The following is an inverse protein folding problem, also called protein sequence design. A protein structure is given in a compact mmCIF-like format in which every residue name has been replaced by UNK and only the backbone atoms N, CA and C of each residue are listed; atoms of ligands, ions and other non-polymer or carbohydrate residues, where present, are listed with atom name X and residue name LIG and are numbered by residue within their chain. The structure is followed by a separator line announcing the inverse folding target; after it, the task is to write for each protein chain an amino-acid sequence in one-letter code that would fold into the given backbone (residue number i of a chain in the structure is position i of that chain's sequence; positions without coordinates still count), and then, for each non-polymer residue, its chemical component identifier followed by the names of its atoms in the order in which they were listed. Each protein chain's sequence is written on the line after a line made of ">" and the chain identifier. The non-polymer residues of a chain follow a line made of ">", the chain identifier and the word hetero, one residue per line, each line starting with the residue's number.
data_IF_055456645670
#
_entry.id   IF_055456645670
#
_cell.length_a   1.000
_cell.length_b   1.000
_cell.length_c   1.000
_cell.angle_alpha   90.00
_cell.angle_beta   90.00
_cell.angle_gamma   90.00
#
_symmetry.space_group_name_H-M   'P 1'
#
loop_
_entity.id
_entity.type
_entity.pdbx_description
1 polymer ?
#
# COMPACT_ATOMS: atom_id res chain seq x y z
N UNK A 1 -26.84 4.03 -3.57
CA UNK A 1 -26.43 2.92 -4.21
C UNK A 1 -24.94 3.73 -4.60
N UNK A 2 -24.22 2.97 -4.06
CA UNK A 2 -22.50 3.08 -4.56
C UNK A 2 -22.22 2.38 -5.62
N UNK A 3 -22.94 1.43 -6.21
CA UNK A 3 -22.72 0.96 -7.15
C UNK A 3 -23.69 0.90 -8.20
N UNK A 4 -23.42 0.79 -9.26
CA UNK A 4 -23.94 1.38 -11.08
C UNK A 4 -24.48 -0.66 -11.11
N UNK A 5 -25.62 -0.72 -10.50
CA UNK A 5 -25.92 -2.31 -11.10
C UNK A 5 -25.78 -3.15 -9.73
N UNK A 6 -26.58 -4.49 -10.26
CA UNK A 6 -26.15 -5.69 -9.26
C UNK A 6 -24.69 -6.63 -9.73
N UNK A 7 -23.98 -6.27 -8.80
CA UNK A 7 -22.85 -7.26 -8.64
C UNK A 7 -22.89 -8.50 -8.40
N UNK A 8 -22.30 -9.23 -9.50
CA UNK A 8 -22.44 -10.90 -9.30
C UNK A 8 -20.86 -11.55 -8.47
N UNK A 9 -20.89 -12.18 -7.53
CA UNK A 9 -19.69 -12.89 -7.45
C UNK A 9 -19.81 -14.22 -7.18
N UNK A 10 -19.69 -15.23 -8.40
CA UNK A 10 -19.93 -16.38 -8.33
C UNK A 10 -18.70 -17.15 -8.00
N UNK A 11 -18.73 -18.16 -6.75
CA UNK A 11 -17.65 -19.01 -6.61
C UNK A 11 -18.15 -20.53 -6.86
N UNK A 12 -16.78 -21.18 -7.99
CA UNK A 12 -16.73 -22.61 -8.23
C UNK A 12 -15.68 -22.95 -7.10
N UNK A 13 -15.81 -24.08 -6.87
CA UNK A 13 -14.43 -25.37 -6.41
C UNK A 13 -14.99 -27.12 -6.14
N UNK A 14 -14.11 -27.60 -6.40
CA UNK A 14 -13.52 -28.78 -6.37
C UNK A 14 -12.53 -29.27 -5.57
N UNK A 15 -13.43 -30.26 -4.94
CA UNK A 15 -12.49 -30.79 -4.02
C UNK A 15 -12.34 -32.94 -4.43
N UNK A 16 -10.93 -33.16 -4.12
CA UNK A 16 -10.52 -34.33 -4.32
C UNK A 16 -10.20 -35.11 -3.25
N UNK A 17 -10.66 -35.95 -2.79
CA UNK A 17 -10.28 -36.97 -1.52
C UNK A 17 -9.98 -38.35 -2.20
N UNK A 18 -8.54 -38.49 -2.41
CA UNK A 18 -7.86 -39.81 -2.77
C UNK A 18 -7.92 -41.11 -1.32
N UNK A 19 -8.12 -39.66 -0.37
CA UNK A 19 -8.05 -41.02 1.32
C UNK A 19 -8.47 -40.05 2.16
N UNK A 20 -8.75 -40.87 3.04
CA UNK A 20 -10.02 -40.23 4.35
C UNK A 20 -9.16 -38.79 4.61
N UNK A 21 -7.59 -39.10 5.09
CA UNK A 21 -6.92 -38.04 5.48
C UNK A 21 -6.45 -37.27 4.47
N UNK A 22 -6.42 -36.93 3.49
CA UNK A 22 -6.30 -36.15 2.48
C UNK A 22 -7.01 -35.84 1.63
N UNK A 23 -6.87 -34.00 1.45
CA UNK A 23 -8.02 -33.36 0.56
C UNK A 23 -6.84 -32.38 -0.17
N UNK A 24 -7.15 -32.19 -1.30
CA UNK A 24 -6.77 -31.75 -2.94
C UNK A 24 -8.11 -30.21 -2.87
N UNK A 25 -7.73 -29.61 -3.08
CA UNK A 25 -8.83 -28.65 -3.78
C UNK A 25 -8.08 -27.61 -5.06
N UNK A 26 -9.14 -27.33 -5.74
CA UNK A 26 -9.13 -26.00 -6.84
C UNK A 26 -10.27 -24.92 -6.50
N UNK A 27 -10.07 -23.96 -6.68
CA UNK A 27 -11.33 -22.65 -6.38
C UNK A 27 -11.63 -21.72 -7.51
N UNK A 28 -12.26 -21.21 -8.12
CA UNK A 28 -12.29 -20.12 -8.75
C UNK A 28 -13.32 -19.19 -7.75
N UNK A 29 -13.01 -17.64 -7.59
CA UNK A 29 -14.16 -17.18 -7.17
C UNK A 29 -14.12 -15.36 -7.76
N UNK A 30 -14.92 -14.85 -7.61
CA UNK A 30 -14.95 -13.73 -7.70
C UNK A 30 -15.11 -13.08 -6.63
N UNK A 31 -14.96 -11.61 -5.90
CA UNK A 31 -15.37 -10.81 -5.10
C UNK A 31 -15.56 -9.61 -5.65
N UNK A 32 -15.85 -8.59 -5.12
CA UNK A 32 -15.88 -7.40 -5.88
C UNK A 32 -16.24 -6.54 -4.01
N UNK A 33 -15.11 -5.56 -4.30
CA UNK A 33 -15.23 -4.28 -2.71
C UNK A 33 -15.75 -2.90 -3.55
N UNK A 34 -16.68 -2.57 -2.57
CA UNK A 34 -17.20 -1.24 -3.61
C UNK A 34 -16.23 0.34 -2.39
N UNK A 35 -16.21 1.40 -3.33
CA UNK A 35 -15.55 2.54 -2.81
C UNK A 35 -16.06 3.01 -0.96
N UNK A 36 -15.08 3.06 -0.29
CA UNK A 36 -15.49 3.60 1.20
C UNK A 36 -15.89 5.39 0.33
N UNK A 37 -16.80 5.57 1.85
CA UNK A 37 -17.48 6.94 1.36
C UNK A 37 -16.16 8.11 2.08
N UNK A 38 -15.51 7.69 2.52
CA UNK A 38 -14.51 8.63 2.19
C UNK A 38 -13.86 8.41 0.82
N UNK A 39 -13.72 7.39 0.08
CA UNK A 39 -12.93 7.52 -1.17
C UNK A 39 -14.08 8.60 -1.75
N UNK A 40 -15.13 8.51 -2.08
CA UNK A 40 -15.99 9.23 -2.84
C UNK A 40 -16.63 10.54 -2.43
N UNK A 41 -16.35 10.87 -0.94
CA UNK A 41 -16.96 11.62 -0.38
C UNK A 41 -16.46 13.13 0.10
N UNK A 42 -14.92 12.54 0.82
CA UNK A 42 -13.82 13.12 1.70
C UNK A 42 -13.70 14.55 1.02
N UNK A 43 -14.02 15.48 1.71
CA UNK A 43 -13.32 17.12 1.62
C UNK A 43 -13.28 17.72 3.06
N UNK A 44 -11.26 17.20 3.34
CA UNK A 44 -11.21 17.46 4.18
C UNK A 44 -9.51 18.56 4.24
N UNK A 45 -9.70 19.92 4.34
CA UNK A 45 -8.54 20.78 4.60
C UNK A 45 -7.31 20.01 5.03
N UNK A 46 -5.82 19.30 4.55
CA UNK A 46 -5.02 18.37 5.14
C UNK A 46 -3.91 19.62 5.82
N UNK A 47 -3.50 20.34 4.96
CA UNK A 47 -2.59 21.55 5.43
C UNK A 47 -2.38 22.54 4.21
N UNK A 48 -0.82 23.11 4.14
CA UNK A 48 -0.90 24.66 3.02
C UNK A 48 0.94 24.14 2.72
N UNK A 49 0.89 24.07 1.30
CA UNK A 49 2.05 24.06 1.35
C UNK A 49 2.14 25.37 0.14
N UNK A 50 3.10 26.41 0.47
CA UNK A 50 3.26 27.58 0.13
C UNK A 50 1.91 28.59 0.34
N UNK A 51 1.48 29.55 -0.80
CA UNK A 51 0.14 29.79 -0.96
C UNK A 51 -1.11 28.69 -1.27
N UNK A 52 -1.04 27.64 -1.60
CA UNK A 52 -1.75 26.77 -1.93
C UNK A 52 -2.51 25.80 -0.65
N UNK A 53 -3.42 25.61 -0.12
CA UNK A 53 -4.25 24.60 0.44
C UNK A 53 -4.22 23.27 -0.16
N UNK A 54 -3.94 22.54 0.98
CA UNK A 54 -3.96 20.94 0.51
C UNK A 54 -5.13 20.31 0.71
N UNK A 55 -5.97 19.91 -0.14
CA UNK A 55 -6.94 19.14 0.44
C UNK A 55 -6.93 17.74 0.17
N UNK A 56 -7.58 16.47 1.20
CA UNK A 56 -8.00 15.19 0.82
C UNK A 56 -9.47 15.70 0.46
N UNK A 57 -9.88 15.05 -1.04
CA UNK A 57 -11.03 14.57 -1.98
C UNK A 57 -11.31 13.44 -2.30
N UNK A 58 -12.50 13.45 -2.20
CA UNK A 58 -13.71 11.89 -2.93
C UNK A 58 -13.55 12.38 -4.22
N UNK A 59 -13.41 10.99 -5.00
CA UNK A 59 -13.60 10.93 -6.23
C UNK A 59 -15.42 10.77 -7.01
N UNK A 60 -15.39 11.17 -6.06
CA UNK A 60 -17.55 11.63 -6.73
C UNK A 60 -17.25 12.13 -8.20
N UNK A 61 -17.95 11.85 -9.12
CA UNK A 61 -18.21 12.36 -10.26
C UNK A 61 -16.10 12.20 -10.88
N UNK A 62 -15.36 11.97 -10.30
CA UNK A 62 -14.31 11.82 -10.94
C UNK A 62 -13.12 13.21 -10.76
N UNK A 63 -12.29 13.38 -11.59
CA UNK A 63 -11.52 14.41 -11.48
C UNK A 63 -10.93 14.82 -13.22
N UNK A 64 -11.67 16.26 -13.00
CA UNK A 64 -11.24 16.84 -14.57
C UNK A 64 -10.67 18.05 -14.42
N UNK A 65 -9.76 18.23 -15.40
CA UNK A 65 -8.87 19.52 -15.80
C UNK A 65 -9.51 20.30 -17.01
N UNK A 66 -10.34 21.68 -16.61
CA UNK A 66 -10.12 22.49 -17.73
C UNK A 66 -9.20 22.65 -18.63
N UNK A 67 -9.51 22.42 -19.99
CA UNK A 67 -8.70 22.75 -21.07
C UNK A 67 -8.97 24.35 -22.17
N UNK A 68 -7.87 24.73 -22.83
CA UNK A 68 -7.95 25.72 -23.42
C UNK A 68 -8.15 24.81 -24.86
N UNK A 69 -8.67 25.42 -25.89
CA UNK A 69 -9.33 24.81 -27.31
C UNK A 69 -8.27 24.10 -28.13
N UNK A 70 -6.83 24.37 -27.17
CA UNK A 70 -5.94 23.44 -28.13
C UNK A 70 -5.47 21.99 -27.48
N UNK A 71 -6.71 21.72 -26.36
CA UNK A 71 -6.53 20.60 -25.62
C UNK A 71 -5.32 20.82 -24.09
N UNK A 72 -4.92 21.98 -24.00
CA UNK A 72 -3.55 22.48 -22.81
C UNK A 72 -4.64 22.52 -21.50
N UNK A 73 -3.74 21.87 -20.55
CA UNK A 73 -4.91 22.23 -19.28
C UNK A 73 -4.11 23.64 -18.82
N UNK A 74 -5.25 24.13 -17.78
CA UNK A 74 -5.30 25.42 -17.20
C UNK A 74 -4.64 25.13 -16.16
N UNK A 75 -3.73 26.47 -15.51
CA UNK A 75 -3.00 25.85 -14.04
C UNK A 75 -3.67 27.86 -13.70
N UNK A 76 -3.37 27.73 -12.52
CA UNK A 76 -3.48 29.11 -11.84
C UNK A 76 -1.99 30.05 -10.97
N UNK A 77 -1.76 30.97 -11.56
CA UNK A 77 -0.91 31.62 -11.15
C UNK A 77 -0.86 32.29 -10.07
N UNK A 78 -0.57 32.28 -8.80
CA UNK A 78 -1.18 32.53 -7.79
C UNK A 78 -0.42 34.72 -7.71
N UNK A 79 0.85 34.34 -7.87
CA UNK A 79 1.57 36.00 -8.45
C UNK A 79 0.55 36.98 -8.81
N UNK A 80 -0.08 36.25 -9.97
CA UNK A 80 -0.63 37.11 -10.39
C UNK A 80 -2.58 37.03 -10.47
N UNK A 81 -2.89 36.19 -9.82
CA UNK A 81 -4.17 36.31 -9.61
C UNK A 81 -5.44 35.70 -11.22
N UNK A 82 -4.36 34.74 -12.24
CA UNK A 82 -5.39 34.26 -13.25
C UNK A 82 -5.02 33.02 -13.42
N UNK A 83 -6.04 32.35 -14.56
CA UNK A 83 -5.75 31.04 -15.43
C UNK A 83 -4.93 31.68 -16.11
N UNK A 84 -3.98 30.51 -16.79
CA UNK A 84 -3.15 30.31 -17.88
C UNK A 84 -3.06 29.26 -18.53
N UNK A 85 -2.84 28.83 -19.79
CA UNK A 85 -2.78 27.40 -20.10
C UNK A 85 -1.01 27.05 -20.07
N UNK A 86 -0.92 25.48 -20.26
CA UNK A 86 0.05 25.44 -19.17
C UNK A 86 1.00 25.28 -20.80
N UNK A 87 2.25 26.01 -20.56
CA UNK A 87 3.55 26.64 -21.59
C UNK A 87 4.40 25.48 -21.22
N UNK A 88 3.99 23.72 -21.53
CA UNK A 88 5.31 23.26 -21.75
C UNK A 88 6.64 23.61 -22.25
N UNK A 89 7.15 24.23 -22.98
CA UNK A 89 8.51 25.09 -23.21
C UNK A 89 9.25 25.34 -21.98
N UNK A 90 8.87 26.50 -21.02
CA UNK A 90 8.92 26.84 -19.93
C UNK A 90 8.99 26.43 -18.66
N UNK A 91 7.61 25.66 -18.59
CA UNK A 91 7.39 24.80 -17.03
C UNK A 91 7.25 23.45 -17.31
N UNK A 92 7.28 22.88 -16.14
CA UNK A 92 7.01 21.63 -15.83
C UNK A 92 6.26 20.98 -14.61
N UNK A 93 5.66 20.06 -14.82
CA UNK A 93 4.52 19.48 -13.90
C UNK A 93 5.22 18.86 -13.32
N UNK A 94 5.30 19.25 -11.57
CA UNK A 94 5.61 18.41 -10.41
C UNK A 94 4.28 17.89 -9.35
N UNK A 95 4.21 16.60 -9.38
CA UNK A 95 3.69 15.97 -8.46
C UNK A 95 4.45 15.58 -7.27
N UNK A 96 3.82 16.24 -5.91
CA UNK A 96 4.99 16.00 -4.62
C UNK A 96 5.03 14.29 -4.04
N UNK A 97 6.11 13.76 -3.68
CA UNK A 97 6.12 12.78 -3.01
C UNK A 97 5.10 12.99 -1.51
N UNK A 98 4.80 11.49 -1.18
CA UNK A 98 4.56 11.14 0.50
C UNK A 98 5.26 10.53 0.86
N UNK A 99 6.17 10.04 0.50
CA UNK A 99 7.84 9.55 0.76
C UNK A 99 8.13 10.57 1.57
N UNK A 100 9.65 11.12 2.60
CA UNK A 100 9.71 11.74 2.44
C UNK A 100 11.24 12.21 2.51
N UNK A 101 11.47 10.56 1.40
CA UNK A 101 13.00 10.50 1.20
C UNK A 101 13.25 10.80 -0.51
N UNK A 102 11.90 11.11 -1.30
CA UNK A 102 11.71 11.10 -2.80
C UNK A 102 10.72 12.57 -2.64
N UNK A 103 11.37 13.86 -3.09
CA UNK A 103 10.64 14.80 -2.87
C UNK A 103 9.45 15.06 -4.13
N UNK A 104 9.42 14.70 -5.29
CA UNK A 104 8.52 14.38 -6.02
C UNK A 104 8.70 13.90 -7.19
N UNK A 105 7.91 13.79 -8.70
CA UNK A 105 8.04 13.42 -9.82
C UNK A 105 7.58 14.43 -10.54
N UNK A 106 8.82 14.80 -11.76
CA UNK A 106 8.43 15.54 -12.94
C UNK A 106 8.25 15.00 -14.17
N UNK A 107 7.72 15.98 -15.18
CA UNK A 107 7.53 15.89 -16.62
C UNK A 107 6.35 14.62 -16.69
N UNK A 108 4.93 14.66 -15.53
CA UNK A 108 3.91 13.83 -15.98
C UNK A 108 3.24 14.80 -16.37
N UNK A 109 2.08 14.47 -17.02
CA UNK A 109 1.06 15.05 -18.09
C UNK A 109 -0.41 14.96 -17.01
N UNK A 110 -0.77 16.07 -16.87
CA UNK A 110 -2.44 16.19 -16.15
C UNK A 110 -3.12 15.33 -17.07
N UNK A 111 -4.04 14.59 -16.22
CA UNK A 111 -5.22 13.36 -16.69
C UNK A 111 -6.06 13.54 -15.65
N UNK A 112 -7.47 13.54 -16.59
CA UNK A 112 -8.47 13.16 -16.29
C UNK A 112 -9.04 11.84 -15.96
N UNK A 113 -9.75 12.06 -14.33
CA UNK A 113 -9.27 10.65 -13.83
C UNK A 113 -10.94 10.69 -13.78
N UNK A 114 -11.58 8.86 -13.77
CA UNK A 114 -13.07 8.98 -13.56
C UNK A 114 -13.36 8.43 -12.17
N UNK A 115 -14.80 8.83 -11.99
CA UNK A 115 -15.04 8.45 -10.82
C UNK A 115 -14.62 6.97 -10.45
N UNK A 116 -14.18 6.88 -9.20
CA UNK A 116 -13.70 5.69 -7.99
C UNK A 116 -14.88 4.35 -8.06
N UNK A 117 -14.67 3.31 -8.96
CA UNK A 117 -15.33 2.07 -9.08
C UNK A 117 -15.05 1.13 -8.27
N UNK A 118 -15.87 0.55 -7.88
CA UNK A 118 -15.83 -0.66 -7.30
C UNK A 118 -14.69 -1.90 -7.79
N UNK A 119 -13.82 -2.15 -7.27
CA UNK A 119 -12.54 -2.75 -6.93
C UNK A 119 -13.27 -4.53 -7.70
N UNK A 120 -13.35 -5.24 -8.59
CA UNK A 120 -13.27 -6.79 -8.39
C UNK A 120 -12.32 -7.63 -9.07
N UNK A 121 -12.15 -8.55 -8.15
CA UNK A 121 -11.23 -9.46 -7.64
C UNK A 121 -11.35 -10.93 -8.35
N UNK A 122 -10.74 -11.80 -9.23
CA UNK A 122 -10.69 -12.72 -9.33
C UNK A 122 -9.60 -13.51 -9.33
N UNK A 123 -9.88 -14.53 -8.61
CA UNK A 123 -9.18 -15.72 -7.80
C UNK A 123 -9.34 -17.14 -8.06
N UNK A 124 -7.94 -17.52 -8.25
CA UNK A 124 -7.67 -19.28 -8.43
C UNK A 124 -6.66 -19.49 -6.92
N UNK A 125 -7.07 -20.51 -6.18
CA UNK A 125 -6.92 -21.29 -5.27
C UNK A 125 -6.50 -22.75 -5.42
N UNK A 126 -5.14 -23.35 -5.21
CA UNK A 126 -4.63 -25.00 -5.24
C UNK A 126 -4.36 -25.24 -3.80
N UNK A 127 -5.22 -25.82 -3.30
CA UNK A 127 -5.16 -26.23 -1.84
C UNK A 127 -5.05 -27.92 -1.57
N UNK A 128 -3.82 -27.71 -0.61
CA UNK A 128 -3.87 -29.11 -0.54
C UNK A 128 -3.96 -29.34 1.62
N UNK A 129 -4.32 -30.46 1.69
CA UNK A 129 -4.91 -30.33 3.25
C UNK A 129 -4.38 -31.86 3.60
N UNK A 130 -4.00 -32.27 4.54
CA UNK A 130 -3.50 -33.38 4.43
C UNK A 130 -2.36 -34.24 5.77
N UNK A 131 -2.66 -35.66 6.19
CA UNK A 131 -1.97 -36.14 7.31
C UNK A 131 -0.67 -36.83 6.20
N UNK A 132 0.41 -36.09 6.41
CA UNK A 132 1.60 -36.51 5.91
C UNK A 132 2.44 -37.77 6.04
N UNK A 133 2.18 -38.47 7.68
CA UNK A 133 2.37 -39.10 8.03
C UNK A 133 1.56 -39.21 9.55
N UNK A 134 2.04 -40.86 10.17
CA UNK A 134 1.12 -40.55 11.26
C UNK A 134 1.28 -39.65 12.87
N UNK A 135 2.00 -38.83 12.73
CA UNK A 135 2.67 -37.64 13.42
C UNK A 135 2.72 -36.07 13.08
N UNK A 136 2.16 -36.07 11.32
CA UNK A 136 2.87 -35.09 10.29
C UNK A 136 1.47 -34.66 9.34
N UNK A 137 0.98 -33.27 9.88
CA UNK A 137 0.17 -32.91 8.99
C UNK A 137 0.71 -31.63 8.53
N UNK A 138 -0.16 -31.54 7.41
CA UNK A 138 0.49 -30.13 6.56
C UNK A 138 -0.94 -29.78 5.91
N UNK A 139 -0.71 -28.47 5.58
CA UNK A 139 -1.52 -27.61 4.61
C UNK A 139 -0.49 -26.89 3.35
N UNK A 140 -0.90 -26.86 2.62
CA UNK A 140 -0.45 -25.84 1.53
C UNK A 140 -1.39 -25.12 0.72
N UNK A 141 -1.37 -23.79 0.20
CA UNK A 141 -2.64 -22.95 -0.61
C UNK A 141 -1.75 -22.04 -1.47
N UNK A 142 -1.63 -22.56 -2.73
CA UNK A 142 -1.52 -21.02 -3.46
C UNK A 142 -2.42 -20.84 -4.02
N UNK A 143 -2.36 -19.57 -4.39
CA UNK A 143 -3.18 -18.23 -5.14
C UNK A 143 -2.96 -16.89 -5.55
N UNK A 144 -3.33 -16.91 -6.80
CA UNK A 144 -3.15 -15.86 -7.25
C UNK A 144 -4.62 -15.17 -7.92
N UNK A 145 -4.51 -13.83 -7.43
CA UNK A 145 -5.74 -12.50 -7.76
C UNK A 145 -5.56 -12.14 -8.54
N UNK A 146 -6.05 -11.59 -9.27
CA UNK A 146 -6.62 -10.66 -10.37
C UNK A 146 -7.57 -9.45 -10.07
N UNK A 147 -7.15 -7.97 -9.48
CA UNK A 147 -7.45 -7.13 -9.11
C UNK A 147 -8.03 -5.78 -10.78
N UNK A 148 -9.27 -5.86 -11.16
CA UNK A 148 -9.76 -4.75 -11.96
C UNK A 148 -9.96 -3.60 -10.84
N UNK A 149 -9.82 -2.20 -11.36
CA UNK A 149 -9.92 -1.17 -10.50
C UNK A 149 -9.59 -1.02 -9.27
N UNK A 150 -8.29 -1.15 -8.89
CA UNK A 150 -7.60 -1.71 -7.44
C UNK A 150 -7.53 -0.37 -7.37
N UNK A 151 -7.87 0.04 -5.89
CA UNK A 151 -7.82 1.49 -5.49
C UNK A 151 -6.53 1.68 -5.15
N UNK A 152 -6.25 3.01 -5.23
CA UNK A 152 -5.19 3.54 -4.77
C UNK A 152 -5.07 3.76 -2.92
N UNK A 153 -3.63 4.07 -2.62
CA UNK A 153 -3.74 4.88 -1.28
C UNK A 153 -3.83 6.36 -1.51
N UNK A 154 -4.13 6.79 -0.75
CA UNK A 154 -4.06 8.65 -1.01
C UNK A 154 -2.69 8.87 -1.77
N UNK A 155 -2.83 9.91 -3.02
CA UNK A 155 -2.41 10.10 -3.91
C UNK A 155 -2.07 11.48 -4.09
N UNK A 156 -1.72 12.38 -4.90
CA UNK A 156 -1.58 13.38 -5.14
C UNK A 156 -2.55 13.69 -6.70
N UNK A 157 -3.42 14.24 -7.01
CA UNK A 157 -4.51 14.06 -7.91
C UNK A 157 -4.05 15.60 -8.92
N UNK A 158 -3.50 16.76 -8.25
CA UNK A 158 -3.31 18.27 -9.23
C UNK A 158 -1.81 18.52 -8.61
N UNK A 159 -0.84 18.18 -9.73
CA UNK A 159 0.27 18.87 -9.61
C UNK A 159 0.55 20.19 -9.89
N UNK A 160 2.07 20.58 -9.00
CA UNK A 160 2.24 22.03 -9.25
C UNK A 160 2.73 22.18 -10.41
N UNK A 161 2.84 23.56 -10.95
CA UNK A 161 3.56 23.55 -11.72
C UNK A 161 4.66 24.48 -11.98
N UNK A 162 6.14 24.25 -11.95
CA UNK A 162 7.33 24.59 -11.61
C UNK A 162 8.22 24.94 -13.00
N UNK A 163 8.80 26.05 -13.07
CA UNK A 163 9.52 27.46 -14.32
C UNK A 163 10.46 25.82 -14.09
N UNK A 164 10.94 25.60 -15.48
CA UNK A 164 12.03 24.65 -16.09
C UNK A 164 13.55 25.63 -15.77
N UNK A 165 13.09 26.83 -15.79
CA UNK A 165 15.02 27.09 -15.66
C UNK A 165 15.54 26.92 -14.28
N UNK A 166 14.69 27.16 -13.12
CA UNK A 166 15.35 26.62 -11.54
C UNK A 166 15.67 25.15 -11.56
N UNK A 167 15.27 24.13 -12.55
CA UNK A 167 15.67 22.94 -12.66
C UNK A 167 17.19 22.67 -13.44
N UNK A 168 17.31 23.91 -14.70
CA UNK A 168 18.84 23.72 -14.58
C UNK A 168 19.86 24.96 -14.43
N UNK A 169 19.48 25.26 -13.34
CA UNK A 169 20.14 26.11 -12.39
C UNK A 169 21.53 25.24 -11.46
N UNK A 170 22.85 25.54 -11.61
CA UNK A 170 23.80 24.87 -10.56
C UNK A 170 23.73 26.46 -9.46
N UNK A 171 23.15 25.56 -8.00
CA UNK A 171 23.12 26.13 -6.95
C UNK A 171 24.11 26.28 -6.02
N UNK A 172 24.97 25.19 -6.51
CA UNK A 172 25.83 24.56 -5.07
C UNK A 172 27.72 25.17 -5.99
N UNK A 173 27.45 26.11 -6.96
CA UNK A 173 28.53 26.43 -7.64
C UNK A 173 29.74 25.30 -7.96
N UNK A 174 29.24 24.21 -7.95
CA UNK A 174 30.18 22.80 -8.17
C UNK A 174 30.95 22.89 -9.70
N UNK A 175 29.82 23.33 -10.94
CA UNK A 175 29.92 23.52 -12.08
C UNK A 175 29.54 22.42 -12.48
N UNK A 176 28.47 21.77 -11.63
CA UNK A 176 27.36 20.90 -12.35
C UNK A 176 26.40 21.39 -12.49
N UNK A 177 25.14 21.44 -13.66
CA UNK A 177 23.79 22.40 -13.29
C UNK A 177 23.00 20.75 -13.43
N UNK A 178 21.87 20.85 -12.56
CA UNK A 178 21.10 19.75 -12.20
C UNK A 178 20.23 20.24 -13.17
N UNK A 179 20.50 19.22 -14.05
CA UNK A 179 19.46 19.34 -15.27
C UNK A 179 18.26 18.53 -15.74
N UNK A 180 17.28 18.83 -15.53
CA UNK A 180 16.21 18.06 -15.84
C UNK A 180 15.87 16.66 -16.45
N UNK A 181 17.55 16.67 -17.40
CA UNK A 181 17.79 15.33 -18.04
C UNK A 181 18.38 14.19 -16.73
N UNK A 182 19.26 14.97 -15.64
CA UNK A 182 20.06 14.48 -14.83
C UNK A 182 18.78 13.83 -13.70
N UNK A 183 17.85 14.31 -13.56
CA UNK A 183 16.92 14.57 -12.34
C UNK A 183 15.66 13.78 -12.80
N UNK A 184 15.59 13.63 -14.40
CA UNK A 184 14.24 12.58 -15.08
C UNK A 184 14.92 11.65 -15.59
N UNK A 185 16.08 11.38 -15.34
CA UNK A 185 16.58 9.29 -16.22
C UNK A 185 15.62 8.60 -15.10
N UNK A 186 14.86 8.58 -14.10
CA UNK A 186 13.67 7.53 -13.70
C UNK A 186 12.61 8.44 -13.25
N UNK A 187 12.59 9.68 -13.31
CA UNK A 187 11.29 10.44 -12.77
C UNK A 187 11.12 10.78 -11.44
N UNK A 188 12.26 10.61 -10.78
CA UNK A 188 12.33 10.67 -10.02
C UNK A 188 13.41 11.46 -8.87
N UNK A 189 13.35 12.68 -7.76
CA UNK A 189 14.11 13.23 -7.34
C UNK A 189 13.99 12.47 -5.85
N UNK A 190 15.57 11.62 -5.63
CA UNK A 190 16.07 11.10 -4.43
C UNK A 190 16.67 11.06 -3.42
N UNK A 191 17.11 10.87 -2.60
CA UNK A 191 17.73 12.00 -1.31
C UNK A 191 19.29 11.68 -1.54
N UNK A 192 19.79 11.17 -2.13
CA UNK A 192 21.06 11.39 -2.77
C UNK A 192 21.53 13.50 -3.93
N UNK A 193 20.55 13.16 -3.80
CA UNK A 193 20.07 14.14 -4.18
C UNK A 193 19.77 15.69 -3.47
N UNK A 194 19.33 15.43 -2.27
CA UNK A 194 18.59 15.71 -1.29
C UNK A 194 19.53 17.40 -0.86
N UNK A 195 20.65 17.58 -0.55
CA UNK A 195 21.47 17.93 -0.08
C UNK A 195 21.77 19.35 0.25
N UNK A 196 21.29 20.17 -0.96
CA UNK A 196 20.73 21.92 -1.06
C UNK A 196 19.92 22.08 -2.07
N UNK A 197 19.61 20.73 -2.65
CA UNK A 197 18.42 21.25 -3.90
C UNK A 197 17.06 21.36 -3.10
N UNK A 198 16.61 20.86 -2.05
CA UNK A 198 15.68 20.55 -1.22
C UNK A 198 14.49 21.65 -1.55
N UNK A 199 14.54 23.44 -1.78
CA UNK A 199 14.33 24.20 -1.96
C UNK A 199 13.81 24.77 -3.68
N UNK A 200 14.07 23.98 -4.65
CA UNK A 200 14.37 24.27 -6.40
C UNK A 200 13.10 24.29 -6.81
N UNK A 201 12.33 23.26 -6.36
CA UNK A 201 10.94 23.43 -6.77
C UNK A 201 10.22 24.75 -6.31
N UNK A 202 10.27 24.90 -5.14
CA UNK A 202 9.34 26.21 -4.31
C UNK A 202 10.18 27.56 -4.95
N UNK A 203 11.56 27.40 -5.20
CA UNK A 203 11.91 29.12 -6.29
C UNK A 203 11.19 29.24 -7.56
N UNK A 204 11.43 28.11 -7.71
CA UNK A 204 10.23 27.86 -9.59
C UNK A 204 9.28 27.34 -9.26
N UNK A 205 8.20 28.13 -8.16
CA UNK A 205 6.64 27.60 -7.83
C UNK A 205 5.96 29.02 -8.72
N UNK A 206 5.30 28.45 -10.54
CA UNK A 206 5.05 28.96 -10.63
C UNK A 206 2.87 28.97 -10.36
N UNK A 207 2.26 28.06 -9.95
CA UNK A 207 0.90 27.51 -10.12
C UNK A 207 1.01 26.43 -9.75
N UNK A 208 -0.35 25.81 -9.60
CA UNK A 208 -1.69 24.37 -9.23
C UNK A 208 -2.15 24.38 -10.33
N UNK A 209 -2.41 23.12 -10.88
CA UNK A 209 -3.38 23.06 -11.99
C UNK A 209 -4.97 22.84 -11.57
N UNK A 210 -5.60 23.80 -12.37
CA UNK A 210 -7.05 24.00 -11.81
C UNK A 210 -7.94 22.97 -12.16
N UNK A 211 -8.77 22.67 -11.69
CA UNK A 211 -9.55 21.75 -11.57
C UNK A 211 -11.02 22.59 -11.88
N UNK A 212 -10.71 23.99 -11.43
CA UNK A 212 -12.20 24.63 -11.71
C UNK A 212 -11.24 26.36 -12.06
N UNK A 213 -12.10 26.68 -12.88
CA UNK A 213 -11.26 28.47 -13.26
C UNK A 213 -12.26 29.48 -12.95
N UNK A 214 -12.43 29.93 -12.26
CA UNK A 214 -13.14 30.76 -11.94
C UNK A 214 -12.88 32.20 -11.61
N UNK A 215 -12.90 33.22 -11.51
CA UNK A 215 -12.40 34.47 -11.10
C UNK A 215 -12.64 34.52 -9.65
N UNK A 216 -11.71 35.07 -8.90
CA UNK A 216 -11.41 34.90 -6.94
C UNK A 216 -11.32 33.46 -6.11
N UNK A 217 -11.07 32.48 -7.39
CA UNK A 217 -10.95 31.39 -7.01
C UNK A 217 -9.61 31.22 -6.94
N UNK A 218 -9.19 30.42 -5.75
CA UNK A 218 -7.73 29.94 -5.77
C UNK A 218 -7.88 28.44 -5.85
N UNK A 219 -7.32 27.63 -6.66
CA UNK A 219 -7.32 25.92 -6.77
C UNK A 219 -6.37 25.76 -5.51
N UNK A 220 -7.35 24.33 -4.73
CA UNK A 220 -6.13 24.13 -4.16
C UNK A 220 -5.35 23.13 -4.87
N UNK A 221 -4.46 22.15 -3.70
CA UNK A 221 -3.52 20.73 -4.15
C UNK A 221 -4.36 19.70 -3.88
N UNK A 222 -5.34 19.18 -4.64
CA UNK A 222 -5.51 17.88 -4.72
C UNK A 222 -5.09 17.01 -3.99
N UNK A 223 -5.28 16.14 -3.16
CA UNK A 223 -4.76 14.42 -2.47
C UNK A 223 -6.06 13.32 -2.77
N UNK A 224 -6.54 12.56 -3.43
CA UNK A 224 -7.64 11.46 -2.98
C UNK A 224 -7.26 10.45 -3.65
N UNK A 225 -7.99 9.54 -4.37
CA UNK A 225 -8.03 7.66 -3.75
C UNK A 225 -8.52 7.81 -5.87
N UNK A 226 -7.75 6.81 -6.22
CA UNK A 226 -7.83 6.34 -7.51
C UNK A 226 -8.16 5.06 -8.08
N UNK A 227 -8.65 4.48 -8.93
CA UNK A 227 -8.08 3.20 -9.61
C UNK A 227 -7.17 2.91 -10.13
N UNK A 228 -6.54 1.99 -9.48
CA UNK A 228 -4.85 1.60 -10.43
C UNK A 228 -5.28 1.25 -12.34
N UNK A 229 -6.40 0.66 -12.21
CA UNK A 229 -6.69 -0.64 -13.26
C UNK A 229 -6.16 -1.78 -12.34
N UNK A 230 -5.21 -2.68 -13.58
CA UNK A 230 -5.22 -4.03 -13.40
C UNK A 230 -3.94 -4.55 -12.48
N UNK A 231 -4.20 -5.18 -11.42
CA UNK A 231 -3.28 -5.61 -10.41
C UNK A 231 -3.37 -6.98 -10.15
N UNK A 232 -2.57 -7.85 -10.43
CA UNK A 232 -2.24 -9.43 -10.21
C UNK A 232 -1.23 -9.50 -8.71
N UNK A 233 -1.63 -10.24 -7.87
CA UNK A 233 -1.29 -10.66 -6.44
C UNK A 233 -0.65 -11.97 -6.60
N UNK A 234 -0.24 -12.87 -6.44
CA UNK A 234 0.24 -14.26 -5.74
C UNK A 234 0.81 -14.75 -4.67
N UNK A 235 0.79 -15.71 -4.56
CA UNK A 235 1.32 -15.76 -2.88
C UNK A 235 1.14 -17.17 -2.74
N UNK A 236 1.39 -17.95 -1.33
CA UNK A 236 1.39 -19.40 -0.76
C UNK A 236 1.17 -19.33 0.69
N UNK A 237 0.46 -19.82 1.28
CA UNK A 237 0.13 -20.23 2.71
C UNK A 237 0.44 -21.30 2.84
N UNK A 238 1.44 -21.74 3.91
CA UNK A 238 1.84 -23.35 4.00
C UNK A 238 1.68 -23.45 5.89
N UNK A 239 1.53 -24.78 6.11
CA UNK A 239 1.22 -25.22 7.63
C UNK A 239 1.72 -26.49 7.61
N UNK A 240 2.48 -26.77 9.08
CA UNK A 240 3.08 -28.27 9.28
C UNK A 240 2.45 -28.13 10.85
N UNK A 241 1.91 -29.14 11.31
CA UNK A 241 1.53 -29.78 12.62
C UNK A 241 2.10 -30.93 12.86
N UNK A 242 3.60 -31.27 13.53
CA UNK A 242 3.99 -32.14 13.82
C UNK A 242 4.12 -32.74 15.44
N UNK A 243 3.60 -34.28 15.79
CA UNK A 243 3.84 -34.63 16.90
C UNK A 243 5.21 -35.18 16.96
N UNK A 244 5.79 -34.51 17.80
CA UNK A 244 7.50 -35.04 18.22
C UNK A 244 7.55 -36.18 18.98
N UNK A 245 6.53 -35.86 19.85
CA UNK A 245 6.51 -37.53 20.94
C UNK A 245 4.93 -37.34 21.37
N UNK A 246 4.64 -38.15 22.31
CA UNK A 246 3.37 -37.96 23.06
C UNK A 246 2.85 -36.36 23.83
N UNK A 247 4.14 -36.04 24.30
CA UNK A 247 3.93 -34.72 24.98
C UNK A 247 4.30 -33.30 24.44
N UNK A 248 5.03 -33.59 23.36
CA UNK A 248 5.62 -32.39 22.18
C UNK A 248 5.05 -32.31 20.89
N UNK A 249 4.50 -30.73 20.67
CA UNK A 249 4.17 -31.19 19.72
C UNK A 249 4.51 -29.25 18.90
N UNK A 250 5.22 -28.94 17.30
CA UNK A 250 5.33 -28.79 16.92
C UNK A 250 4.34 -27.71 15.76
N UNK A 251 3.49 -26.75 15.56
CA UNK A 251 3.30 -25.84 14.62
C UNK A 251 3.94 -24.69 13.82
N UNK A 252 4.27 -24.89 12.20
CA UNK A 252 4.88 -24.27 11.77
C UNK A 252 4.38 -23.54 10.69
N UNK A 253 4.16 -22.22 10.04
CA UNK A 253 3.55 -21.53 9.44
C UNK A 253 4.05 -20.52 8.61
N UNK A 254 4.17 -20.40 7.61
CA UNK A 254 4.81 -19.82 6.60
C UNK A 254 3.90 -19.05 5.72
N UNK A 255 3.63 -17.85 5.66
CA UNK A 255 2.92 -16.88 3.92
C UNK A 255 4.38 -15.91 3.37
N UNK A 256 4.11 -16.51 2.49
CA UNK A 256 4.71 -15.70 1.20
C UNK A 256 3.67 -14.71 0.03
N UNK A 257 4.33 -13.74 0.31
CA UNK A 257 3.34 -12.64 -0.60
C UNK A 257 4.31 -11.74 -2.36
N UNK A 258 4.06 -12.74 -3.24
CA UNK A 258 5.27 -12.47 -4.33
C UNK A 258 4.99 -10.74 -5.15
N UNK A 259 4.11 -9.62 -4.42
CA UNK A 259 4.02 -8.56 -4.77
C UNK A 259 3.53 -7.54 -3.52
N UNK A 260 4.35 -6.63 -3.38
CA UNK A 260 4.13 -5.94 -2.04
C UNK A 260 4.29 -4.48 -2.40
N UNK A 261 4.07 -3.65 -3.87
CA UNK A 261 4.39 -2.67 -4.53
C UNK A 261 3.36 -2.40 -5.45
N UNK A 262 3.00 -1.48 -5.99
CA UNK A 262 1.95 -1.20 -7.50
C UNK A 262 2.83 0.06 -8.19
N UNK A 263 2.79 0.13 -9.42
CA UNK A 263 2.68 1.05 -9.91
C UNK A 263 1.85 2.40 -10.21
N UNK A 264 1.66 3.07 -9.96
CA UNK A 264 0.60 4.47 -9.74
C UNK A 264 0.48 5.25 -11.19
N UNK A 265 -0.17 4.61 -11.91
CA UNK A 265 -0.55 5.20 -12.69
C UNK A 265 -0.43 6.91 -13.24
N UNK A 266 -0.64 7.83 -12.49
CA UNK A 266 -0.34 8.94 -12.03
C UNK A 266 0.58 10.01 -12.17
N UNK A 267 1.41 9.43 -11.34
CA UNK A 267 2.67 9.59 -10.97
C UNK A 267 4.00 9.13 -11.50
N UNK A 268 3.31 7.61 -12.05
CA UNK A 268 4.88 6.78 -12.39
C UNK A 268 5.72 6.21 -11.03
N UNK A 269 5.39 6.49 -9.68
CA UNK A 269 5.78 6.24 -8.72
C UNK A 269 5.64 4.30 -8.26
N UNK A 270 6.39 3.72 -7.30
CA UNK A 270 5.20 2.53 -7.01
C UNK A 270 5.05 3.09 -5.28
N UNK A 271 3.68 2.76 -5.41
CA UNK A 271 3.16 2.33 -4.24
C UNK A 271 3.04 1.16 -3.45
N UNK A 272 3.66 1.43 -1.97
CA UNK A 272 3.58 -0.09 -1.15
C UNK A 272 1.77 -0.45 -0.78
N UNK A 273 1.77 -1.80 -0.21
CA UNK A 273 0.60 -2.31 -0.05
C UNK A 273 0.23 -2.54 1.29
N UNK A 274 1.15 -2.36 1.86
CA UNK A 274 1.24 -2.07 3.22
C UNK A 274 1.26 -3.46 3.85
N UNK A 275 2.14 -4.26 3.42
CA UNK A 275 1.91 -5.98 3.42
C UNK A 275 3.74 -6.56 3.56
N UNK A 276 3.67 -6.96 4.61
CA UNK A 276 5.40 -7.74 4.66
C UNK A 276 5.50 -8.78 3.49
N UNK A 277 6.41 -9.10 2.63
CA UNK A 277 6.56 -10.40 1.51
C UNK A 277 6.55 -11.82 2.22
N UNK A 278 7.15 -11.69 3.56
CA UNK A 278 7.69 -12.70 4.17
C UNK A 278 6.95 -12.88 6.02
N UNK A 279 5.89 -13.60 6.22
CA UNK A 279 5.72 -13.88 7.62
C UNK A 279 5.98 -15.46 8.01
N UNK A 280 6.17 -15.63 8.94
CA UNK A 280 6.61 -17.00 9.79
C UNK A 280 6.02 -17.10 11.12
N UNK A 281 5.37 -18.35 11.69
CA UNK A 281 5.20 -18.70 12.58
C UNK A 281 5.33 -19.83 13.39
N UNK A 282 5.91 -19.63 14.45
CA UNK A 282 6.26 -20.94 15.26
C UNK A 282 5.60 -21.27 16.66
N UNK A 283 4.76 -22.46 16.86
CA UNK A 283 4.66 -22.63 18.04
C UNK A 283 5.01 -24.24 18.75
N UNK A 284 5.78 -24.43 20.07
CA UNK A 284 6.33 -25.60 20.46
C UNK A 284 5.22 -25.39 21.72
N UNK A 285 4.76 -26.35 22.15
CA UNK A 285 4.00 -26.95 23.05
C UNK A 285 4.92 -28.27 23.57
N UNK A 286 4.84 -28.31 25.23
CA UNK A 286 4.81 -29.43 26.27
C UNK A 286 3.53 -29.30 26.72
N UNK A 287 3.23 -30.87 26.67
CA UNK A 287 2.16 -31.23 27.34
C UNK A 287 2.53 -32.26 28.19
N UNK A 288 2.68 -32.81 29.60
CA UNK A 288 3.47 -33.59 29.71
C UNK A 288 2.00 -34.82 30.43
N UNK A 289 1.87 -35.84 30.17
CA UNK A 289 0.82 -37.20 30.76
C UNK A 289 0.91 -37.20 32.36
N UNK A 290 1.89 -36.85 32.67
CA UNK A 290 2.46 -36.93 34.31
C UNK A 290 1.99 -36.01 35.39
N UNK A 291 1.67 -34.94 34.62
CA UNK A 291 1.53 -33.35 35.33
C UNK A 291 0.77 -32.56 34.72
N UNK A 292 0.11 -32.02 36.09
CA UNK A 292 -1.06 -31.30 35.30
C UNK A 292 -0.70 -29.95 34.71
N UNK A 293 0.20 -29.80 33.65
CA UNK A 293 0.82 -28.34 33.77
C UNK A 293 1.04 -28.71 31.96
N UNK A 294 0.64 -27.18 31.13
CA UNK A 294 1.08 -27.59 29.89
C UNK A 294 2.16 -25.88 29.69
N UNK A 295 3.08 -26.21 29.19
CA UNK A 295 3.94 -24.74 28.40
C UNK A 295 3.59 -24.67 26.55
N UNK A 296 3.80 -23.64 25.95
CA UNK A 296 3.69 -23.31 24.88
C UNK A 296 4.92 -22.20 25.07
N UNK A 297 5.60 -22.30 24.03
CA UNK A 297 6.63 -20.99 23.03
C UNK A 297 5.50 -20.35 21.73
N UNK A 298 5.31 -19.65 21.59
CA UNK A 298 4.75 -19.05 20.20
C UNK A 298 5.72 -18.02 19.55
N UNK A 299 6.00 -18.38 18.34
CA UNK A 299 7.49 -16.83 17.57
C UNK A 299 6.68 -16.39 16.68
N UNK A 300 6.51 -15.52 16.66
CA UNK A 300 6.13 -14.90 15.07
C UNK A 300 7.51 -14.04 14.72
N UNK A 301 7.87 -14.09 13.29
CA UNK A 301 8.65 -13.36 12.53
C UNK A 301 7.62 -12.85 11.59
N UNK A 302 8.13 -11.63 11.42
CA UNK A 302 7.51 -10.52 9.96
C UNK A 302 8.45 -9.49 9.34
N UNK A 303 8.59 -9.58 7.97
CA UNK A 303 9.62 -9.24 7.68
C UNK A 303 9.29 -7.81 6.91
N UNK A 304 10.50 -7.15 7.26
CA UNK A 304 10.36 -5.59 6.49
C UNK A 304 9.41 -5.10 5.32
N UNK A 305 8.94 -4.29 5.40
CA UNK A 305 7.88 -3.56 4.67
C UNK A 305 7.65 -2.43 4.66
N UNK A 306 7.87 -1.45 3.61
CA UNK A 306 7.04 0.02 3.28
C UNK A 306 5.53 0.23 3.50
N UNK A 307 5.53 0.91 4.30
CA UNK A 307 4.03 1.43 4.76
C UNK A 307 3.72 3.02 4.30
N UNK A 308 2.89 3.18 3.82
CA UNK A 308 1.90 4.41 3.26
C UNK A 308 1.08 4.61 3.75
N UNK A 309 0.10 5.68 4.33
CA UNK A 309 -1.32 6.20 4.33
C UNK A 309 -1.33 7.47 4.21
N UNK A 310 -1.14 8.06 2.92
CA UNK A 310 -0.96 9.06 2.20
C UNK A 310 -0.19 10.06 2.82
N UNK A 311 -0.37 10.47 4.00
CA UNK A 311 0.54 11.16 4.65
C UNK A 311 1.50 11.08 5.65
N UNK A 312 1.53 9.59 5.91
CA UNK A 312 2.49 9.23 6.84
C UNK A 312 3.72 7.83 5.96
N UNK A 313 3.99 7.87 5.64
CA UNK A 313 5.28 6.83 4.93
C UNK A 313 6.44 6.33 5.95
N UNK A 314 7.07 5.66 5.74
CA UNK A 314 8.11 4.97 6.20
C UNK A 314 8.61 3.56 5.72
N UNK A 315 9.17 3.22 6.17
CA UNK A 315 9.66 1.32 6.38
C UNK A 315 9.78 0.98 7.78
N UNK A 316 8.85 -0.12 8.11
CA UNK A 316 8.91 -0.99 9.29
C UNK A 316 9.84 -1.69 9.11
N UNK A 317 10.58 -1.59 9.94
CA UNK A 317 11.69 -2.99 9.97
C UNK A 317 11.17 -4.32 10.18
N UNK A 318 12.04 -5.58 10.14
CA UNK A 318 11.84 -6.60 10.65
C UNK A 318 12.14 -6.85 12.00
N UNK A 319 10.94 -7.73 12.57
CA UNK A 319 10.55 -7.60 13.49
C UNK A 319 10.01 -9.68 13.93
N UNK A 320 10.54 -9.88 15.31
CA UNK A 320 10.75 -11.38 15.95
C UNK A 320 9.77 -11.24 17.75
N UNK A 321 8.87 -11.72 17.50
CA UNK A 321 8.28 -11.51 19.28
C UNK A 321 7.59 -12.69 19.46
N UNK A 322 7.90 -12.98 20.84
CA UNK A 322 7.83 -15.16 21.17
C UNK A 322 7.15 -14.30 22.57
N UNK A 323 6.30 -15.61 22.71
CA UNK A 323 5.20 -15.30 23.79
C UNK A 323 5.34 -16.42 24.34
N UNK A 324 5.31 -16.20 25.90
CA UNK A 324 5.24 -17.79 26.97
C UNK A 324 3.78 -17.91 27.17
N UNK A 325 3.46 -19.17 27.24
CA UNK A 325 2.12 -19.71 27.62
C UNK A 325 1.88 -20.74 28.83
N UNK A 326 2.04 -21.23 30.07
CA UNK A 326 1.69 -21.62 31.05
C UNK A 326 0.31 -21.65 31.39
N UNK A 327 -0.15 -22.84 31.25
CA UNK A 327 -1.54 -23.88 32.10
C UNK A 327 -1.06 -24.74 33.51
N UNK A 328 -1.79 -24.92 34.35
CA UNK A 328 -2.25 -25.43 35.31
C UNK A 328 -3.45 -26.04 35.61
N UNK A 329 -3.57 -27.00 35.17
CA UNK A 329 -4.84 -27.90 36.08
C UNK A 329 -4.85 -27.74 37.72
N UNK A 330 -5.51 -26.97 38.34
CA UNK A 330 -5.66 -27.38 39.81
C UNK A 330 -6.07 -28.89 39.96
N UNK A 331 -7.35 -28.45 39.58
CA UNK A 331 -8.82 -29.62 39.76
C UNK A 331 -9.61 -29.91 38.72
N UNK A 332 -10.15 -30.67 38.12
CA UNK A 332 -11.34 -30.93 37.44
C UNK A 332 -12.14 -29.54 36.63
N UNK A 333 -12.49 -29.25 38.13
CA UNK A 333 -13.36 -27.38 37.85
C UNK A 333 -12.07 -26.24 37.82
N UNK A 334 -11.42 -26.23 38.20
CA UNK A 334 -9.97 -25.22 38.41
C UNK A 334 -8.80 -25.59 37.03
N UNK A 335 -8.60 -24.22 36.12
CA UNK A 335 -7.06 -24.17 35.76
C UNK A 335 -7.16 -22.54 35.75
N UNK A 336 -5.53 -22.47 36.35
CA UNK A 336 -5.02 -21.30 36.13
C UNK A 336 -4.21 -21.46 34.98
N UNK A 337 -3.87 -19.89 34.29
CA UNK A 337 -3.51 -19.67 32.88
C UNK A 337 -2.74 -18.35 33.24
N UNK A 338 -1.19 -18.66 32.62
CA UNK A 338 -0.42 -17.17 32.99
C UNK A 338 0.22 -16.89 31.06
N UNK A 339 -0.02 -16.04 31.04
CA UNK A 339 0.79 -15.33 29.55
C UNK A 339 1.54 -14.85 29.99
N UNK A 340 2.59 -14.54 29.32
CA UNK A 340 3.60 -13.45 28.85
C UNK A 340 4.21 -13.31 27.38
N UNK A 341 3.28 -12.24 26.76
CA UNK A 341 3.56 -11.59 25.27
C UNK A 341 4.85 -10.47 25.18
N UNK A 342 5.08 -10.72 24.15
CA UNK A 342 6.74 -10.04 24.01
C UNK A 342 7.65 -10.40 25.19
N UNK A 343 7.98 -11.59 25.48
CA UNK A 343 8.74 -11.97 26.04
C UNK A 343 10.39 -11.55 26.55
N UNK A 344 10.63 -11.03 25.68
CA UNK A 344 12.04 -10.31 25.41
C UNK A 344 12.15 -9.10 25.52
N UNK A 345 10.55 -8.40 25.59
CA UNK A 345 10.35 -6.87 25.49
C UNK A 345 11.44 -6.54 24.00
N UNK A 346 10.52 -7.26 22.73
CA UNK A 346 11.21 -6.50 21.70
C UNK A 346 10.95 -5.72 21.12
N UNK A 347 11.36 -4.13 20.99
CA UNK A 347 10.70 -2.89 20.73
C UNK A 347 10.90 -2.84 18.82
N UNK A 348 9.35 -2.88 18.50
CA UNK A 348 8.83 -2.96 16.78
C UNK A 348 8.15 -2.06 16.96
N UNK A 349 7.51 -1.77 15.27
CA UNK A 349 6.95 -0.88 14.99
C UNK A 349 5.55 -2.07 14.34
N UNK A 350 4.71 -1.60 13.88
CA UNK A 350 3.63 -2.18 13.27
C UNK A 350 3.13 -1.77 12.18
N UNK A 351 2.85 -0.26 12.39
CA UNK A 351 2.19 0.49 11.69
C UNK A 351 2.91 1.89 11.74
N UNK A 352 3.10 2.69 10.72
CA UNK A 352 3.58 4.45 10.88
C UNK A 352 2.14 5.20 11.13
N UNK A 353 1.93 6.06 11.67
CA UNK A 353 0.70 6.54 11.64
C UNK A 353 0.91 8.21 13.05
#
# INVERSE_FOLDING_TARGET
>A
DQTDGLQISPKIGLAYKPKQNQNFRITWATAFNTPTNQALFLDIFVTRVSVFKVYARGADGGYVFPRDENGTPYYYRPTEGVYESLDTSSSILFYPSTDPKIEGFYGQEVKDLPEIGPEIVKSWEIGYKGRLSPRLFGTLDIYTSNYSSFVSPVTFITPIVIEKSVLETDYDDDGSINRIEDIVDNNIIDSDDYDESFNHWRNGLEGVTAMDTFPGYTPPVVVGYINYGNVNMWGFDASLTGLINLEWSLDLTYSYLGMTEFLNPITNSVDPINAPRHKAGMKLQYSPRKYPFTASLNGRFVDGFKWSSGIYFGNIQPYTVIDLHLGYKINDILKANFTVSNLFNSRHTEIIG
#
